data_IF_441014422725
#
_entry.id   IF_441014422725
#
_cell.length_a   1.000
_cell.length_b   1.000
_cell.length_c   1.000
_cell.angle_alpha   90.00
_cell.angle_beta   90.00
_cell.angle_gamma   90.00
#
_symmetry.space_group_name_H-M   'P 1'
#
loop_
_entity.id
_entity.type
_entity.pdbx_description
1 polymer ?
#
# COMPACT_ATOMS: atom_id res chain seq x y z
N UNK A 1 68.33 -0.04 0.50
CA UNK A 1 67.41 -0.53 1.51
C UNK A 1 66.23 0.42 1.22
N UNK A 2 65.09 -0.51 0.26
CA UNK A 2 63.80 0.32 -0.37
C UNK A 2 62.40 0.15 1.23
N UNK A 3 61.93 0.97 1.49
CA UNK A 3 60.79 0.52 2.63
C UNK A 3 59.73 1.08 1.49
N UNK A 4 58.82 0.19 0.70
CA UNK A 4 57.33 0.13 0.04
C UNK A 4 56.80 0.66 1.44
N UNK A 5 55.87 1.48 1.53
CA UNK A 5 54.38 1.96 2.13
C UNK A 5 53.43 1.57 0.71
N UNK A 6 52.86 0.87 1.02
CA UNK A 6 51.45 0.63 0.72
C UNK A 6 50.36 1.19 1.56
N UNK A 7 49.83 2.47 0.44
CA UNK A 7 48.63 2.78 1.21
C UNK A 7 47.70 2.31 0.26
N UNK A 8 46.65 1.84 1.88
CA UNK A 8 45.63 1.22 1.45
C UNK A 8 44.57 2.04 1.37
N UNK A 9 44.19 2.62 0.07
CA UNK A 9 43.19 3.81 0.34
C UNK A 9 41.66 3.16 0.12
N UNK A 10 41.41 3.37 1.70
CA UNK A 10 40.13 2.41 2.12
C UNK A 10 39.26 3.90 1.39
N UNK A 11 38.82 3.53 0.38
CA UNK A 11 37.13 4.85 -0.08
C UNK A 11 36.42 4.28 0.71
N UNK A 12 35.89 4.38 1.73
CA UNK A 12 34.82 4.39 2.34
C UNK A 12 33.50 5.36 1.44
N UNK A 13 32.81 4.77 0.74
CA UNK A 13 31.82 5.94 -0.75
C UNK A 13 31.22 6.85 0.20
N UNK A 14 31.77 7.62 0.50
CA UNK A 14 30.82 8.98 1.00
C UNK A 14 29.67 9.13 -0.09
N UNK A 15 28.72 8.60 0.63
CA UNK A 15 27.24 9.13 0.09
C UNK A 15 27.28 10.67 0.12
N UNK A 16 26.53 10.85 -1.17
CA UNK A 16 26.28 12.28 -1.84
C UNK A 16 25.56 13.03 -0.77
N UNK A 17 25.59 14.23 -0.47
CA UNK A 17 24.45 14.91 0.00
C UNK A 17 22.85 14.92 -0.09
N UNK A 18 22.72 14.55 -1.20
CA UNK A 18 21.73 14.24 -2.01
C UNK A 18 21.04 13.13 -2.16
N UNK A 19 21.68 12.33 -1.82
CA UNK A 19 21.26 10.81 -1.78
C UNK A 19 20.87 10.90 -0.31
N UNK A 20 21.54 11.26 1.10
CA UNK A 20 20.65 11.46 2.26
C UNK A 20 20.04 11.99 2.79
N UNK A 21 19.12 12.93 1.42
CA UNK A 21 17.95 13.92 1.53
C UNK A 21 16.72 13.28 1.08
N UNK A 22 17.30 12.20 -0.31
CA UNK A 22 16.20 11.64 -0.72
C UNK A 22 15.91 10.58 0.09
N UNK A 23 17.16 9.68 0.89
CA UNK A 23 16.74 8.45 1.55
C UNK A 23 15.61 8.40 2.71
N UNK A 24 16.31 10.65 3.17
CA UNK A 24 15.42 10.76 4.50
C UNK A 24 13.56 11.24 3.81
N UNK A 25 13.68 11.16 3.10
CA UNK A 25 12.65 11.81 2.04
C UNK A 25 11.71 10.63 2.39
N UNK A 26 12.12 9.29 1.82
CA UNK A 26 11.71 7.89 1.71
C UNK A 26 11.33 7.34 2.71
N UNK A 27 12.18 7.71 4.05
CA UNK A 27 11.73 7.17 5.32
C UNK A 27 10.58 7.90 5.86
N UNK A 28 10.44 9.51 5.42
CA UNK A 28 9.49 10.43 6.28
C UNK A 28 8.51 9.74 5.29
N UNK A 29 8.38 8.96 4.55
CA UNK A 29 7.05 8.40 3.52
C UNK A 29 6.56 6.93 4.02
N UNK A 30 7.56 6.59 5.29
CA UNK A 30 7.34 5.18 5.50
C UNK A 30 6.07 4.94 6.44
N UNK A 31 5.40 5.50 7.36
CA UNK A 31 4.35 5.40 7.73
C UNK A 31 2.62 5.68 7.26
N UNK A 32 2.75 6.01 6.23
CA UNK A 32 2.27 6.63 4.90
C UNK A 32 1.84 5.16 3.77
N UNK A 33 3.45 4.83 3.50
CA UNK A 33 3.24 3.51 2.43
C UNK A 33 2.89 2.54 3.00
N UNK A 34 3.31 2.21 4.43
CA UNK A 34 2.76 0.90 5.51
C UNK A 34 1.53 1.09 5.65
N UNK A 35 0.40 1.91 5.79
CA UNK A 35 -0.57 2.09 5.77
C UNK A 35 -1.55 1.76 4.47
N UNK A 36 -0.66 2.28 3.34
CA UNK A 36 -1.35 1.79 1.74
C UNK A 36 -0.74 0.15 2.03
N UNK A 37 -0.10 -0.34 2.05
CA UNK A 37 1.04 -1.61 1.67
C UNK A 37 -0.70 -2.80 2.58
N UNK A 38 -0.42 -2.73 3.68
CA UNK A 38 -1.46 -2.79 4.34
C UNK A 38 -2.94 -3.40 4.29
N UNK A 39 -3.12 -1.79 2.96
CA UNK A 39 -4.69 -1.73 2.54
C UNK A 39 -4.99 -2.45 1.13
N UNK A 40 -3.76 -2.86 0.44
CA UNK A 40 -3.42 -3.43 -0.34
C UNK A 40 -3.40 -5.52 -0.92
N UNK A 41 -3.36 -5.91 0.62
CA UNK A 41 -3.42 -6.98 1.10
C UNK A 41 -4.19 -7.45 2.11
N UNK A 42 -3.87 -9.03 2.20
CA UNK A 42 -5.49 -9.54 3.03
C UNK A 42 -4.64 -10.01 4.93
N UNK A 43 -2.81 -9.56 4.68
CA UNK A 43 -2.25 -9.90 5.80
C UNK A 43 -1.56 -9.03 6.40
N UNK A 44 -0.87 -9.19 7.40
CA UNK A 44 -0.05 -8.12 7.69
C UNK A 44 1.21 -8.56 7.21
N UNK A 45 1.78 -9.74 7.45
CA UNK A 45 3.04 -9.87 6.57
C UNK A 45 2.82 -9.49 5.51
N UNK A 46 2.18 -9.95 4.74
CA UNK A 46 1.90 -9.62 3.19
C UNK A 46 2.08 -7.61 2.78
N UNK A 47 1.64 -7.32 3.73
CA UNK A 47 1.97 -6.01 4.02
C UNK A 47 3.34 -5.48 3.52
N UNK A 48 4.34 -6.26 4.82
CA UNK A 48 5.45 -5.90 5.32
C UNK A 48 6.21 -6.02 4.03
N UNK A 49 6.11 -7.16 3.45
CA UNK A 49 6.92 -7.99 2.56
C UNK A 49 6.54 -6.55 1.08
N UNK A 50 5.15 -6.26 1.19
CA UNK A 50 4.79 -5.25 -0.34
C UNK A 50 5.99 -3.91 0.17
N UNK A 51 5.52 -3.40 1.64
CA UNK A 51 6.18 -2.52 2.14
C UNK A 51 7.37 -2.79 1.48
N UNK A 52 8.65 -3.83 1.97
CA UNK A 52 9.89 -3.47 1.61
C UNK A 52 10.26 -3.54 0.32
N UNK A 53 9.42 -4.12 -0.64
CA UNK A 53 9.76 -4.49 -1.57
C UNK A 53 9.34 -2.62 -2.95
N UNK A 54 8.92 -2.95 -1.94
CA UNK A 54 8.58 -1.24 -2.39
C UNK A 54 9.87 0.22 -2.53
N UNK A 55 10.00 -0.31 -1.15
CA UNK A 55 10.99 0.57 -0.72
C UNK A 55 12.60 0.33 -1.42
N UNK A 56 12.83 -1.13 -1.56
CA UNK A 56 13.58 -1.21 -2.17
C UNK A 56 14.12 -0.83 -3.69
N UNK A 57 12.57 -1.06 -4.13
CA UNK A 57 12.41 -0.47 -5.84
C UNK A 57 12.96 0.52 -6.01
N UNK A 58 12.06 1.66 -5.09
CA UNK A 58 11.81 3.00 -4.87
C UNK A 58 13.49 3.43 -4.57
N UNK A 59 14.49 2.93 -4.25
CA UNK A 59 16.02 3.00 -3.50
C UNK A 59 16.42 2.76 -5.21
N UNK A 60 16.18 1.79 -5.35
CA UNK A 60 16.76 1.23 -6.69
C UNK A 60 16.50 1.85 -8.04
N UNK A 61 15.35 2.49 -7.99
CA UNK A 61 14.96 3.14 -9.23
C UNK A 61 15.47 4.88 -9.00
N UNK A 62 16.27 5.43 -8.16
CA UNK A 62 16.66 6.80 -7.52
C UNK A 62 17.09 7.40 -8.99
N UNK A 63 17.67 6.58 -9.68
CA UNK A 63 18.36 7.79 -11.14
C UNK A 63 17.04 7.88 -12.24
N UNK A 64 16.12 7.27 -11.83
CA UNK A 64 14.88 7.43 -12.74
C UNK A 64 13.90 8.42 -12.05
N UNK A 65 13.78 8.90 -10.96
CA UNK A 65 13.00 10.00 -10.60
C UNK A 65 13.15 11.37 -10.50
N UNK A 66 12.22 12.00 -11.51
CA UNK A 66 12.66 13.45 -11.62
C UNK A 66 12.44 14.10 -11.10
N UNK A 67 12.75 14.08 -9.70
CA UNK A 67 12.63 15.03 -8.34
C UNK A 67 11.10 15.90 -8.10
N UNK A 68 10.07 15.05 -8.89
CA UNK A 68 8.99 16.05 -8.56
C UNK A 68 7.80 14.48 -7.85
N UNK A 69 7.22 15.28 -6.95
CA UNK A 69 6.65 14.34 -5.73
C UNK A 69 6.78 12.96 -5.67
N UNK A 70 8.09 12.85 -4.69
CA UNK A 70 8.46 12.19 -4.38
C UNK A 70 7.27 10.32 -3.92
N UNK A 71 6.57 11.13 -3.10
CA UNK A 71 5.14 10.30 -2.51
C UNK A 71 4.44 9.70 -3.58
N UNK A 72 3.85 10.34 -4.71
CA UNK A 72 2.54 9.90 -5.69
C UNK A 72 3.51 8.78 -6.31
N UNK A 73 5.04 9.00 -6.66
CA UNK A 73 6.02 7.94 -7.47
C UNK A 73 6.02 6.60 -6.34
N UNK A 74 6.51 6.62 -5.36
CA UNK A 74 6.23 5.74 -4.77
C UNK A 74 4.88 4.66 -4.34
N UNK A 75 3.71 5.13 -4.14
CA UNK A 75 2.42 4.49 -4.25
C UNK A 75 1.88 4.22 -5.82
N UNK A 76 2.69 4.97 -6.79
CA UNK A 76 2.58 4.60 -7.76
C UNK A 76 3.51 2.47 -7.96
N UNK A 77 4.87 2.70 -8.21
CA UNK A 77 5.41 1.69 -7.43
C UNK A 77 4.98 0.62 -6.97
N UNK A 78 4.38 0.96 -5.46
CA UNK A 78 3.71 0.08 -4.73
C UNK A 78 2.34 -0.74 -5.21
N UNK A 79 1.12 -0.24 -6.21
CA UNK A 79 0.32 -0.49 -6.51
C UNK A 79 0.28 -1.14 -7.66
N UNK A 80 1.55 -0.39 -8.31
CA UNK A 80 1.62 -1.72 -9.94
C UNK A 80 2.83 -3.26 -8.92
N UNK A 81 3.24 -3.23 -7.81
CA UNK A 81 4.00 -4.63 -7.76
C UNK A 81 2.69 -5.09 -6.91
N UNK A 82 1.66 -4.32 -6.25
CA UNK A 82 0.48 -5.07 -5.95
C UNK A 82 -0.18 -5.84 -6.84
N UNK A 83 -0.28 -5.01 -8.21
CA UNK A 83 -1.38 -5.59 -9.39
C UNK A 83 -0.47 -7.04 -9.81
N UNK A 84 0.64 -7.06 -9.77
CA UNK A 84 1.62 -8.26 -10.34
C UNK A 84 1.53 -9.35 -9.30
N UNK A 85 1.30 -8.97 -8.38
CA UNK A 85 1.23 -10.13 -7.34
C UNK A 85 0.15 -10.90 -7.06
N UNK A 86 -1.21 -10.32 -7.63
CA UNK A 86 -2.65 -10.50 -7.62
C UNK A 86 -2.83 -11.29 -9.16
N UNK A 87 -2.02 -11.03 -10.48
CA UNK A 87 -1.74 -11.57 -11.78
C UNK A 87 -1.27 -12.93 -11.00
N UNK A 88 0.40 -12.90 -10.51
CA UNK A 88 0.68 -14.41 -10.63
C UNK A 88 0.14 -14.99 -9.35
N UNK A 89 -0.76 -14.88 -8.47
CA UNK A 89 -1.38 -15.44 -7.90
C UNK A 89 -2.64 -15.81 -8.27
N UNK A 90 -3.51 -15.07 -9.42
CA UNK A 90 -4.16 -15.62 -10.35
C UNK A 90 -3.88 -16.97 -11.32
N UNK A 91 -2.76 -16.71 -11.81
CA UNK A 91 -2.16 -17.84 -12.82
C UNK A 91 -2.09 -18.37 -12.12
N UNK A 92 -1.31 -18.65 -11.04
CA UNK A 92 -0.77 -19.48 -10.09
C UNK A 92 -1.98 -20.22 -8.71
N UNK A 93 -2.89 -20.58 -8.20
CA UNK A 93 -3.78 -20.54 -7.44
C UNK A 93 -3.03 -21.59 -6.65
N UNK A 94 -2.40 -21.00 -5.56
CA UNK A 94 -1.96 -22.20 -4.19
C UNK A 94 -2.71 -21.71 -3.78
N UNK A 95 -3.07 -23.38 -2.90
CA UNK A 95 -4.47 -22.74 -2.13
C UNK A 95 -4.22 -22.61 -0.77
N UNK A 96 -4.66 -21.47 -0.67
CA UNK A 96 -4.48 -20.47 0.61
C UNK A 96 -5.43 -20.49 1.72
N UNK A 97 -4.51 -20.94 2.86
CA UNK A 97 -4.69 -21.94 4.23
C UNK A 97 -5.54 -20.30 4.44
N UNK A 98 -6.57 -20.13 4.34
CA UNK A 98 -6.95 -18.44 4.92
C UNK A 98 -6.90 -18.30 6.67
N UNK A 99 -5.88 -18.12 6.85
CA UNK A 99 -5.54 -17.48 7.79
C UNK A 99 -5.89 -15.82 8.36
N UNK A 100 -7.33 -16.02 8.70
CA UNK A 100 -8.33 -14.41 9.13
C UNK A 100 -6.89 -13.99 10.44
N UNK A 101 -5.89 -13.76 10.31
CA UNK A 101 -5.58 -12.81 11.33
C UNK A 101 -5.26 -11.06 11.21
N UNK A 102 -6.35 -10.84 11.85
CA UNK A 102 -6.77 -9.13 12.04
C UNK A 102 -5.84 -8.08 12.03
N UNK A 103 -5.88 -7.54 11.29
CA UNK A 103 -5.22 -6.16 11.30
C UNK A 103 -5.45 -5.48 12.99
N UNK A 104 -4.56 -5.71 13.67
CA UNK A 104 -3.29 -4.33 14.84
C UNK A 104 -3.18 -3.20 14.47
N UNK A 105 -4.27 -2.37 14.00
CA UNK A 105 -3.59 -1.00 14.29
C UNK A 105 -4.08 -0.35 15.11
N UNK A 106 -3.08 0.27 16.02
CA UNK A 106 -3.06 0.88 17.06
C UNK A 106 -3.38 2.31 16.88
N UNK A 107 -4.82 2.70 16.97
CA UNK A 107 -5.56 3.84 16.77
C UNK A 107 -6.52 4.23 17.57
N UNK A 108 -6.78 4.79 19.08
CA UNK A 108 -8.09 5.24 19.05
C UNK A 108 -9.65 4.57 18.95
N UNK A 109 -10.20 4.78 19.84
CA UNK A 109 -11.14 4.74 20.30
C UNK A 109 -12.98 4.32 19.11
N UNK A 110 -12.35 3.67 18.52
CA UNK A 110 -13.71 2.64 17.86
C UNK A 110 -13.77 1.18 17.97
N UNK A 111 -14.89 0.99 18.68
CA UNK A 111 -15.64 -0.49 18.65
C UNK A 111 -14.35 -1.56 17.82
N UNK A 112 -14.09 -2.55 18.97
CA UNK A 112 -13.45 -3.41 17.97
C UNK A 112 -13.97 -3.77 16.62
N UNK A 113 -15.81 -4.15 17.07
CA UNK A 113 -17.00 -4.74 16.32
C UNK A 113 -17.35 -3.91 15.11
N UNK A 114 -16.96 -2.81 14.80
CA UNK A 114 -17.22 -1.84 13.86
C UNK A 114 -15.87 -1.98 12.82
N UNK A 115 -14.52 -2.02 13.47
CA UNK A 115 -13.49 -2.19 13.01
C UNK A 115 -12.92 -3.39 11.93
N UNK A 116 -13.61 -4.65 13.02
CA UNK A 116 -13.41 -5.60 12.69
C UNK A 116 -14.55 -6.00 11.04
N UNK A 117 -15.66 -5.00 11.54
CA UNK A 117 -16.46 -5.40 10.17
C UNK A 117 -15.94 -4.15 8.98
N UNK A 118 -15.60 -3.24 9.08
CA UNK A 118 -14.55 -1.92 7.81
C UNK A 118 -13.68 -3.08 7.57
N UNK A 119 -13.00 -3.99 8.03
CA UNK A 119 -12.17 -4.55 7.61
C UNK A 119 -12.67 -5.70 6.80
N UNK A 120 -13.39 -6.29 7.09
CA UNK A 120 -14.15 -7.45 6.54
C UNK A 120 -14.94 -7.05 4.51
N UNK A 121 -15.36 -5.83 5.21
CA UNK A 121 -15.72 -4.75 4.34
C UNK A 121 -14.86 -4.21 2.84
N UNK A 122 -13.95 -4.02 3.49
CA UNK A 122 -12.13 -3.28 2.54
C UNK A 122 -11.74 -4.90 1.75
N UNK A 123 -11.25 -5.99 2.81
CA UNK A 123 -11.41 -7.17 1.95
C UNK A 123 -12.15 -7.59 0.78
N UNK A 124 -13.57 -6.97 1.09
CA UNK A 124 -14.37 -7.82 0.31
C UNK A 124 -14.43 -7.13 -1.62
N UNK A 125 -13.36 -5.72 -1.02
CA UNK A 125 -13.43 -4.90 -2.12
C UNK A 125 -12.50 -5.77 -3.43
N UNK A 126 -12.43 -5.67 -4.84
CA UNK A 126 -11.09 -5.83 -5.73
C UNK A 126 -10.05 -4.76 -5.13
N UNK A 127 -9.09 -5.18 -5.82
CA UNK A 127 -8.01 -4.90 -5.76
C UNK A 127 -7.67 -3.00 -6.51
N UNK A 128 -8.40 -3.32 -7.56
CA UNK A 128 -8.38 -1.97 -8.12
C UNK A 128 -9.35 -1.03 -7.67
N UNK A 129 -10.38 -1.25 -7.20
CA UNK A 129 -11.20 -0.89 -6.05
C UNK A 129 -10.87 -0.28 -4.91
N UNK A 130 -10.47 -1.00 -4.61
CA UNK A 130 -9.53 -0.98 -3.20
C UNK A 130 -8.66 0.44 -3.22
N UNK A 131 -7.55 0.20 -4.00
CA UNK A 131 -6.41 1.63 -4.05
C UNK A 131 -6.88 2.77 -4.73
N UNK A 132 -8.09 2.62 -5.13
CA UNK A 132 -8.39 4.09 -5.85
C UNK A 132 -9.41 3.97 -4.75
N UNK A 133 -9.80 4.07 -4.04
CA UNK A 133 -10.17 4.41 -2.65
C UNK A 133 -9.46 4.73 -1.54
N UNK A 134 -8.04 3.60 -1.41
CA UNK A 134 -7.35 4.12 -0.40
C UNK A 134 -6.46 5.39 -1.20
N UNK A 135 -6.50 5.74 -2.32
CA UNK A 135 -5.48 6.75 -3.12
C UNK A 135 -6.14 8.31 -2.85
N UNK A 136 -7.56 8.28 -2.86
CA UNK A 136 -8.67 9.31 -3.10
C UNK A 136 -8.95 9.34 -1.57
N UNK A 137 -9.63 8.57 -0.70
CA UNK A 137 -10.09 8.96 0.66
C UNK A 137 -9.07 8.90 1.78
N UNK A 138 -8.26 8.06 1.97
CA UNK A 138 -7.12 7.98 2.76
C UNK A 138 -5.94 9.15 2.56
N UNK A 139 -5.42 8.80 1.71
CA UNK A 139 -4.51 9.93 0.98
C UNK A 139 -4.27 10.82 0.22
N UNK A 140 -6.07 11.38 -0.04
CA UNK A 140 -6.21 12.66 -0.32
C UNK A 140 -5.66 13.10 -1.74
N UNK A 141 -5.35 12.38 -2.36
CA UNK A 141 -5.58 12.51 -4.53
C UNK A 141 -6.71 12.55 -4.61
N UNK A 142 -6.48 13.94 -5.81
CA UNK A 142 -7.51 14.20 -6.38
C UNK A 142 -7.62 12.99 -7.49
N UNK A 143 -8.42 13.05 -7.83
CA UNK A 143 -9.12 11.91 -9.46
C UNK A 143 -8.13 11.88 -10.30
N UNK A 144 -7.60 13.29 -10.60
CA UNK A 144 -6.91 13.31 -12.36
C UNK A 144 -5.22 12.88 -11.63
N UNK A 145 -4.87 12.84 -10.40
CA UNK A 145 -3.33 12.56 -10.01
C UNK A 145 -4.03 10.83 -9.99
N UNK A 146 -4.67 10.34 -9.33
CA UNK A 146 -4.71 8.96 -9.25
C UNK A 146 -5.19 8.19 -10.44
N UNK A 147 -5.67 9.32 -11.46
CA UNK A 147 -5.69 8.63 -13.35
C UNK A 147 -4.33 8.52 -13.63
N UNK A 148 -3.84 9.57 -13.55
CA UNK A 148 -1.82 9.76 -13.43
C UNK A 148 -1.14 8.63 -13.27
N UNK A 149 -1.53 8.32 -11.81
CA UNK A 149 -0.60 7.21 -10.74
C UNK A 149 -0.44 6.01 -11.57
N UNK A 150 -2.34 5.45 -11.82
CA UNK A 150 -2.45 4.09 -12.20
C UNK A 150 -2.23 4.16 -13.47
N UNK A 151 -2.13 4.87 -14.18
CA UNK A 151 -2.40 4.71 -15.78
C UNK A 151 -3.91 4.44 -16.20
N UNK A 152 -5.20 4.86 -16.13
CA UNK A 152 -5.80 4.49 -16.59
C UNK A 152 -6.63 6.02 -16.57
N UNK A 153 -7.96 5.86 -17.62
CA UNK A 153 -8.94 7.13 -17.62
C UNK A 153 -9.09 7.62 -16.26
N UNK A 154 -9.66 8.57 -16.39
CA UNK A 154 -10.68 9.79 -14.76
C UNK A 154 -12.02 9.40 -14.52
N UNK A 155 -12.49 9.06 -15.69
CA UNK A 155 -13.73 8.04 -15.71
C UNK A 155 -13.46 6.62 -15.43
N UNK A 156 -12.55 5.95 -15.36
CA UNK A 156 -12.49 4.33 -14.24
C UNK A 156 -12.06 5.02 -13.11
N UNK A 157 -11.31 5.96 -12.93
CA UNK A 157 -11.38 6.48 -11.45
C UNK A 157 -12.71 6.39 -10.41
N UNK A 158 -13.36 7.31 -11.12
CA UNK A 158 -14.54 7.47 -10.51
C UNK A 158 -15.82 6.42 -10.49
N UNK A 159 -15.91 5.52 -11.87
CA UNK A 159 -16.64 4.72 -11.65
C UNK A 159 -16.10 3.22 -10.59
N UNK A 160 -14.39 3.47 -9.94
CA UNK A 160 -14.30 2.17 -9.20
C UNK A 160 -14.33 2.71 -7.61
N UNK A 161 -14.22 4.29 -8.05
CA UNK A 161 -14.41 4.93 -6.48
C UNK A 161 -15.58 4.59 -6.06
N UNK A 162 -17.23 4.57 -6.95
CA UNK A 162 -17.93 4.92 -7.21
C UNK A 162 -18.95 3.36 -6.41
N UNK A 163 -17.86 2.39 -6.95
CA UNK A 163 -18.34 1.01 -6.92
C UNK A 163 -17.85 0.38 -5.66
N UNK A 164 -16.71 0.93 -5.10
CA UNK A 164 -15.89 0.81 -3.77
C UNK A 164 -16.80 1.48 -2.33
N UNK A 165 -17.74 2.87 -2.82
CA UNK A 165 -18.50 3.19 -1.85
C UNK A 165 -19.52 2.04 -1.85
N UNK A 166 -20.27 2.01 -2.98
CA UNK A 166 -21.50 1.18 -2.86
C UNK A 166 -21.38 0.05 -2.02
N UNK A 167 -20.10 -1.25 -2.44
CA UNK A 167 -19.79 -2.11 -1.80
C UNK A 167 -19.51 -1.74 -0.54
N UNK A 168 -18.89 -0.65 0.10
CA UNK A 168 -18.60 -0.99 1.52
C UNK A 168 -19.92 -0.29 2.36
N UNK A 169 -20.72 0.89 1.85
CA UNK A 169 -21.71 0.95 2.31
C UNK A 169 -22.78 -0.72 2.32
N UNK A 170 -23.27 -0.84 1.12
CA UNK A 170 -24.33 -2.61 1.70
C UNK A 170 -23.17 -3.04 2.36
N UNK A 171 -22.40 -3.43 3.01
CA UNK A 171 -21.39 -4.26 3.67
C UNK A 171 -21.81 -4.06 5.00
N UNK A 172 -21.55 -2.70 5.22
CA UNK A 172 -21.90 -1.63 6.60
C UNK A 172 -23.02 -1.89 7.25
N UNK A 173 -24.13 -2.30 6.01
CA UNK A 173 -25.86 -2.11 6.42
C UNK A 173 -26.37 -3.59 6.70
N UNK A 174 -25.35 -4.66 6.25
CA UNK A 174 -25.93 -6.35 6.31
C UNK A 174 -25.80 -6.70 7.89
N UNK A 175 -25.21 -6.44 8.28
CA UNK A 175 -24.52 -6.47 9.95
C UNK A 175 -25.43 -5.59 11.16
N UNK A 176 -26.77 -4.59 10.35
CA UNK A 176 -27.34 -4.09 11.36
C UNK A 176 -28.61 -4.62 11.41
N UNK A 177 -29.02 -6.00 11.12
CA UNK A 177 -29.81 -6.63 11.00
C UNK A 177 -29.92 -7.52 12.11
N UNK A 178 -29.92 -7.67 12.82
CA UNK A 178 -29.71 -8.46 14.38
C UNK A 178 -31.25 -9.03 14.08
N UNK A 179 -31.40 -10.36 13.35
CA UNK A 179 -32.64 -11.01 13.18
C UNK A 179 -33.29 -10.92 15.05
N UNK A 180 -34.02 -10.31 15.29
CA UNK A 180 -34.69 -10.87 16.56
C UNK A 180 -35.57 -12.04 16.36
N UNK A 181 -35.17 -13.22 16.60
CA UNK A 181 -36.00 -14.76 16.36
C UNK A 181 -36.84 -14.13 17.95
N UNK A 182 -38.25 -14.11 17.74
CA UNK A 182 -39.29 -14.13 18.78
C UNK A 182 -38.85 -15.59 19.38
N UNK A 183 -38.54 -15.74 20.67
CA UNK A 183 -38.96 -17.39 21.51
C UNK A 183 -40.43 -17.41 20.95
N UNK A 184 -41.05 -18.70 20.60
CA UNK A 184 -41.89 -19.32 20.74
C UNK A 184 -42.21 -19.91 22.64
#
# INVERSE_FOLDING_TARGET
>A
MSSSRDGVNMDAGAKSPASDRFEEDVLALMPALRRYSRSLVRSDPDGEDLLQDCVEKVLARRAQWRGVNLRAWAFTIMTNLSRNRHRHTALHPQVELDDNLGLQAETQESDPLERSRLERALNGLSAENRSVLMLVVIEGYRYQDVADMLAIPIGTVMSRLSRARHQLAEAMKDDNVISMRRPK
#
